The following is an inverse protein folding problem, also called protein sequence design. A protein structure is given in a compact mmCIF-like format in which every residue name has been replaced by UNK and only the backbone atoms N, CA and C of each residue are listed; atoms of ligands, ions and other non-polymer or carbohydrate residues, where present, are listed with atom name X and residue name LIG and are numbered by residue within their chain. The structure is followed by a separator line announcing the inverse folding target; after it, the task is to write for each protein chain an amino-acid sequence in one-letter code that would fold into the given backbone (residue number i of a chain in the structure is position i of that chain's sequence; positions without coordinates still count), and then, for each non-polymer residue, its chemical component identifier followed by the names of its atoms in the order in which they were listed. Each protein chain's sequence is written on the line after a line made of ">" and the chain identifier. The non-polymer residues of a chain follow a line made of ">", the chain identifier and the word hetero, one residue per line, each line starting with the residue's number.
data_IF_076461816499
#
_entry.id   IF_076461816499
#
_cell.length_a   1.000
_cell.length_b   1.000
_cell.length_c   1.000
_cell.angle_alpha   90.00
_cell.angle_beta   90.00
_cell.angle_gamma   90.00
#
_symmetry.space_group_name_H-M   'P 1'
#
loop_
_entity.id
_entity.type
_entity.pdbx_description
1 polymer ?
#
# COMPACT_ATOMS: atom_id res chain seq x y z
N UNK A 1 7.46 -27.86 -14.38
CA UNK A 1 8.00 -26.99 -13.96
C UNK A 1 8.82 -27.41 -12.70
N UNK A 2 10.07 -27.03 -12.48
CA UNK A 2 10.72 -27.87 -11.02
C UNK A 2 10.49 -27.13 -9.69
N UNK A 3 9.21 -27.43 -9.35
CA UNK A 3 8.89 -26.31 -8.61
C UNK A 3 10.78 -26.54 -7.50
N UNK A 4 10.51 -25.18 -7.04
CA UNK A 4 12.14 -24.98 -5.92
C UNK A 4 11.63 -26.30 -4.62
N UNK A 5 12.76 -26.32 -3.58
CA UNK A 5 11.98 -26.70 -2.57
C UNK A 5 11.45 -25.67 -1.53
N UNK A 6 10.86 -25.99 -0.67
CA UNK A 6 10.20 -24.86 0.17
C UNK A 6 11.36 -24.61 1.13
N UNK A 7 11.16 -23.41 1.28
CA UNK A 7 11.91 -23.02 2.59
C UNK A 7 11.41 -23.04 3.98
N UNK A 8 12.98 -23.99 5.19
CA UNK A 8 12.31 -23.85 6.16
C UNK A 8 12.37 -22.47 7.11
N UNK A 9 11.12 -22.41 7.17
CA UNK A 9 10.74 -21.12 8.39
C UNK A 9 11.90 -20.89 9.39
N UNK A 10 12.06 -21.35 9.98
CA UNK A 10 13.13 -20.96 11.45
C UNK A 10 14.45 -20.99 10.63
N UNK A 11 15.10 -21.48 9.78
CA UNK A 11 16.28 -21.31 8.63
C UNK A 11 16.17 -20.02 8.20
N UNK A 12 14.68 -19.44 7.45
CA UNK A 12 14.83 -18.29 7.21
C UNK A 12 14.84 -17.02 8.02
N UNK A 13 14.41 -16.93 9.28
CA UNK A 13 14.44 -16.62 9.86
C UNK A 13 15.82 -15.65 10.67
N UNK A 14 16.08 -17.29 10.94
CA UNK A 14 17.78 -17.52 11.47
C UNK A 14 18.89 -16.86 10.24
N UNK A 15 18.84 -16.78 8.94
CA UNK A 15 19.23 -16.32 8.47
C UNK A 15 19.36 -14.99 7.77
N UNK A 16 18.32 -14.29 7.92
CA UNK A 16 17.59 -13.15 7.47
C UNK A 16 18.14 -12.18 9.22
N UNK A 17 17.93 -12.78 10.69
CA UNK A 17 17.66 -11.94 11.58
C UNK A 17 18.94 -10.94 11.88
N UNK A 18 20.25 -11.14 11.54
CA UNK A 18 21.47 -10.35 11.98
C UNK A 18 21.70 -9.29 11.06
N UNK A 19 21.12 -9.88 9.52
CA UNK A 19 21.24 -8.00 9.36
C UNK A 19 19.63 -7.37 9.50
N UNK A 20 18.80 -7.95 10.09
CA UNK A 20 17.90 -6.91 10.89
C UNK A 20 18.23 -6.48 12.34
N UNK A 21 18.75 -7.25 12.74
CA UNK A 21 19.13 -6.53 14.02
C UNK A 21 20.45 -5.12 13.66
N UNK A 22 20.96 -5.05 12.58
CA UNK A 22 22.01 -4.48 12.54
C UNK A 22 21.43 -3.56 11.73
N UNK A 23 20.26 -3.67 11.68
CA UNK A 23 19.12 -2.66 10.27
C UNK A 23 20.05 -2.29 8.79
N UNK A 24 20.94 -3.43 8.60
CA UNK A 24 21.57 -3.38 6.73
C UNK A 24 20.13 -3.94 6.22
N UNK A 25 19.60 -2.94 5.89
CA UNK A 25 18.20 -3.15 4.33
C UNK A 25 19.42 -3.66 3.55
N UNK A 26 20.11 -2.69 3.39
CA UNK A 26 20.72 -2.94 1.32
C UNK A 26 21.25 -4.30 1.35
N UNK A 27 22.08 -4.86 2.51
CA UNK A 27 22.51 -6.51 3.05
C UNK A 27 21.79 -7.79 3.03
N UNK A 28 20.63 -6.81 3.51
CA UNK A 28 19.06 -7.95 3.42
C UNK A 28 18.69 -8.08 2.01
N UNK A 29 18.56 -6.70 1.34
CA UNK A 29 17.92 -7.03 0.15
C UNK A 29 18.99 -7.75 -1.04
N UNK A 30 20.17 -7.75 -0.77
CA UNK A 30 20.98 -8.55 -1.55
C UNK A 30 20.90 -9.98 -1.09
N UNK A 31 21.05 -10.17 0.47
CA UNK A 31 20.96 -11.60 0.37
C UNK A 31 19.58 -12.41 0.21
N UNK A 32 18.60 -11.74 0.31
CA UNK A 32 17.53 -11.92 -0.72
C UNK A 32 17.43 -12.28 -1.85
N UNK A 33 17.97 -11.68 -2.96
CA UNK A 33 18.01 -11.74 -4.29
C UNK A 33 18.87 -12.95 -4.60
N UNK A 34 19.77 -13.07 -3.72
CA UNK A 34 21.07 -14.10 -4.10
C UNK A 34 20.46 -15.46 -3.92
N UNK A 35 20.22 -15.60 -2.67
CA UNK A 35 19.05 -17.30 -2.38
C UNK A 35 18.26 -17.32 -2.12
N UNK A 36 17.14 -16.83 -2.53
CA UNK A 36 15.57 -16.66 -2.26
C UNK A 36 14.70 -16.34 -3.82
N UNK A 37 13.73 -17.16 -4.59
CA UNK A 37 13.01 -16.21 -5.16
C UNK A 37 11.72 -15.88 -4.54
N UNK A 38 10.89 -14.80 -5.19
CA UNK A 38 10.16 -14.27 -4.56
C UNK A 38 8.92 -15.16 -4.24
N UNK A 39 8.60 -16.14 -5.06
CA UNK A 39 7.78 -17.15 -4.49
C UNK A 39 7.95 -18.21 -3.38
N UNK A 40 9.56 -18.46 -3.27
CA UNK A 40 9.77 -19.21 -1.86
C UNK A 40 9.33 -18.31 -0.38
N UNK A 41 9.63 -16.87 -0.69
CA UNK A 41 9.48 -15.96 0.05
C UNK A 41 7.85 -15.69 0.51
N UNK A 42 7.08 -15.89 -0.39
CA UNK A 42 5.34 -15.61 -0.66
C UNK A 42 5.23 -16.68 -0.24
N UNK A 43 6.05 -17.88 -0.50
CA UNK A 43 5.39 -19.12 0.15
C UNK A 43 5.40 -19.34 2.11
N UNK A 44 6.23 -18.64 2.34
CA UNK A 44 6.32 -18.34 3.97
C UNK A 44 5.29 -17.63 4.63
N UNK A 45 3.73 -16.98 3.88
CA UNK A 45 3.20 -15.97 4.15
C UNK A 45 2.10 -17.25 4.63
N UNK A 46 2.21 -18.14 4.73
CA UNK A 46 1.11 -19.50 4.90
C UNK A 46 1.91 -20.49 5.90
N UNK A 47 3.32 -20.20 6.66
CA UNK A 47 3.46 -20.99 7.32
C UNK A 47 2.69 -20.72 8.74
N UNK A 48 3.17 -22.04 9.98
CA UNK A 48 2.48 -21.89 11.56
C UNK A 48 3.32 -21.12 11.80
N UNK A 49 4.30 -20.48 11.40
CA UNK A 49 5.45 -19.57 12.49
C UNK A 49 5.03 -18.34 12.31
N UNK A 50 4.38 -17.27 13.02
CA UNK A 50 4.36 -15.84 12.81
C UNK A 50 5.78 -14.93 12.94
N UNK A 51 6.79 -15.34 13.03
CA UNK A 51 8.05 -14.71 13.45
C UNK A 51 8.75 -14.77 11.71
N UNK A 52 8.45 -15.98 11.03
CA UNK A 52 8.66 -15.91 9.45
C UNK A 52 7.82 -15.47 8.74
N UNK A 53 6.66 -15.31 8.83
CA UNK A 53 5.43 -14.64 8.16
C UNK A 53 5.74 -12.91 8.80
N UNK A 54 6.12 -12.67 9.58
CA UNK A 54 6.82 -11.12 9.74
C UNK A 54 8.02 -10.95 8.76
N UNK A 55 8.86 -11.82 9.11
CA UNK A 55 9.71 -11.30 8.33
C UNK A 55 9.52 -11.64 6.71
N UNK A 56 9.15 -12.43 6.11
CA UNK A 56 8.95 -12.75 4.92
C UNK A 56 7.77 -11.42 3.99
N UNK A 57 6.67 -11.27 5.24
CA UNK A 57 6.12 -9.94 4.63
C UNK A 57 7.73 -8.46 4.53
N UNK A 58 8.01 -8.19 5.46
CA UNK A 58 8.78 -7.19 5.42
C UNK A 58 10.05 -7.66 4.42
N UNK A 59 10.33 -8.76 3.79
CA UNK A 59 11.89 -9.50 3.00
C UNK A 59 10.94 -8.99 1.67
N UNK A 60 9.79 -9.69 1.61
CA UNK A 60 8.93 -9.43 0.10
C UNK A 60 8.55 -7.96 0.19
N UNK A 61 8.21 -6.60 1.12
CA UNK A 61 8.46 -5.23 0.61
C UNK A 61 9.36 -4.83 0.26
N UNK A 62 10.77 -5.25 0.41
CA UNK A 62 12.46 -5.31 -0.36
C UNK A 62 12.36 -5.52 -1.73
N UNK A 63 12.05 -6.94 -1.96
CA UNK A 63 12.38 -7.48 -3.16
C UNK A 63 10.77 -7.61 -4.22
N UNK A 64 9.84 -7.48 -3.57
CA UNK A 64 9.09 -7.98 -4.43
C UNK A 64 7.80 -7.08 -5.02
N UNK A 65 7.13 -7.13 -5.99
CA UNK A 65 6.58 -6.37 -7.19
C UNK A 65 5.11 -6.82 -7.06
N UNK A 66 4.39 -5.91 -7.83
CA UNK A 66 2.88 -5.65 -7.83
C UNK A 66 1.93 -7.36 -7.80
N UNK A 67 3.06 -8.70 -8.53
CA UNK A 67 2.06 -9.55 -8.65
C UNK A 67 2.34 -10.72 -7.45
N UNK A 68 3.09 -10.03 -6.64
CA UNK A 68 2.39 -10.56 -4.87
C UNK A 68 1.42 -9.26 -4.42
N UNK A 69 1.12 -9.07 -4.64
CA UNK A 69 0.21 -7.60 -3.90
C UNK A 69 -0.98 -8.62 -3.45
N UNK A 70 -2.09 -9.51 -3.76
CA UNK A 70 -3.05 -10.41 -3.46
C UNK A 70 -2.10 -11.02 -1.96
N UNK A 71 -1.50 -11.74 -2.33
CA UNK A 71 -0.94 -12.60 -1.16
C UNK A 71 -0.59 -11.92 -0.06
N UNK A 72 0.52 -10.81 -0.55
CA UNK A 72 0.53 -9.72 0.92
C UNK A 72 -0.60 -9.20 1.17
N UNK A 73 -1.82 -8.90 0.85
CA UNK A 73 -3.00 -8.20 1.16
C UNK A 73 -3.51 -9.11 2.43
N UNK A 74 -3.61 -10.55 2.15
CA UNK A 74 -4.08 -12.21 2.98
C UNK A 74 -3.38 -11.58 4.15
N UNK A 75 -2.14 -10.99 4.16
CA UNK A 75 -1.46 -10.73 5.78
C UNK A 75 -2.15 -9.94 6.06
N UNK A 76 -3.04 -8.72 5.58
CA UNK A 76 -3.71 -7.35 6.50
C UNK A 76 -4.58 -8.32 7.38
N UNK A 77 -5.22 -9.48 7.43
CA UNK A 77 -5.86 -10.17 8.20
C UNK A 77 -5.66 -11.19 8.92
N UNK A 78 -4.09 -11.37 9.29
CA UNK A 78 -3.20 -12.22 10.04
C UNK A 78 -3.79 -12.13 11.53
N UNK A 79 -3.85 -12.77 12.05
CA UNK A 79 -4.16 -12.98 13.59
C UNK A 79 -2.96 -12.01 14.55
N UNK A 80 -1.76 -12.28 13.86
CA UNK A 80 -0.83 -12.00 14.43
C UNK A 80 -0.73 -9.88 14.24
N UNK A 81 -0.98 -9.27 14.81
CA UNK A 81 -0.63 -7.49 14.56
C UNK A 81 0.02 -7.34 13.78
N UNK A 82 1.46 -7.75 14.84
CA UNK A 82 2.80 -7.85 13.81
C UNK A 82 3.06 -7.83 12.59
N UNK A 83 2.62 -8.99 12.02
CA UNK A 83 2.54 -9.58 10.81
C UNK A 83 1.43 -8.64 9.88
N UNK A 84 0.38 -8.03 10.56
CA UNK A 84 -0.50 -7.18 9.30
C UNK A 84 0.26 -6.13 9.33
N UNK A 85 0.69 -5.45 10.56
CA UNK A 85 1.90 -4.15 10.20
C UNK A 85 2.65 -4.41 9.22
N UNK A 86 3.34 -5.69 9.27
CA UNK A 86 4.46 -5.82 8.27
C UNK A 86 4.16 -6.20 6.95
N UNK A 87 3.10 -6.35 6.40
CA UNK A 87 2.16 -6.42 5.54
C UNK A 87 2.21 -5.21 4.53
N UNK A 88 0.98 -4.31 5.64
CA UNK A 88 0.83 -2.76 5.35
C UNK A 88 2.15 -2.28 5.33
N UNK A 89 3.41 -2.21 5.69
CA UNK A 89 4.49 -1.53 5.05
C UNK A 89 5.03 -1.83 4.19
N UNK A 90 5.10 -3.32 4.46
CA UNK A 90 5.91 -3.91 2.84
C UNK A 90 4.84 -3.57 1.70
N UNK A 91 3.43 -3.10 1.28
CA UNK A 91 2.46 -2.80 0.36
C UNK A 91 3.20 -1.16 0.17
N UNK A 92 2.92 -0.41 0.86
CA UNK A 92 3.73 0.74 0.91
C UNK A 92 4.74 1.05 0.03
N UNK A 93 5.84 0.02 0.97
CA UNK A 93 6.77 0.42 0.08
C UNK A 93 7.17 -0.17 -1.62
N UNK A 94 6.45 -1.45 -1.66
CA UNK A 94 6.15 -1.51 -3.11
C UNK A 94 5.58 -0.72 -3.64
N UNK A 95 4.73 0.14 -3.54
CA UNK A 95 3.40 1.13 -4.02
C UNK A 95 4.37 2.20 -4.58
N UNK A 96 4.93 2.81 -3.54
CA UNK A 96 6.36 3.92 -3.65
C UNK A 96 7.49 3.38 -4.72
N UNK A 97 7.87 2.50 -5.35
CA UNK A 97 8.31 1.88 -5.95
C UNK A 97 8.06 1.12 -7.44
N UNK A 98 6.79 1.32 -7.75
CA UNK A 98 6.08 0.44 -8.15
C UNK A 98 5.99 1.01 -10.05
N UNK A 99 6.68 1.90 -10.18
CA UNK A 99 7.08 2.97 -11.77
C UNK A 99 7.73 1.97 -12.27
N UNK A 100 7.24 2.06 -13.43
CA UNK A 100 8.04 0.86 -14.76
C UNK A 100 9.45 1.40 -14.59
N UNK A 101 9.54 2.83 -14.66
CA UNK A 101 10.47 3.86 -15.11
C UNK A 101 11.27 4.18 -14.42
N UNK A 102 12.53 4.47 -14.09
CA UNK A 102 13.59 4.93 -12.67
C UNK A 102 12.61 6.70 -12.96
N UNK A 103 12.62 7.24 -14.21
CA UNK A 103 12.32 8.42 -14.33
C UNK A 103 10.61 8.23 -13.36
N UNK A 104 9.59 7.49 -13.26
CA UNK A 104 8.58 8.11 -13.00
C UNK A 104 8.78 7.85 -11.30
N UNK A 105 9.50 6.97 -10.61
CA UNK A 105 9.77 6.81 -9.52
C UNK A 105 10.66 7.68 -8.76
N UNK A 106 11.36 8.52 -9.54
CA UNK A 106 12.53 9.73 -9.02
C UNK A 106 11.10 11.09 -9.04
N UNK A 107 10.34 11.39 -10.02
CA UNK A 107 9.61 12.37 -10.16
C UNK A 107 8.36 11.90 -9.31
N UNK A 108 7.82 10.91 -8.84
CA UNK A 108 7.46 10.27 -7.58
C UNK A 108 7.91 10.72 -6.06
N UNK A 109 9.38 11.01 -6.23
CA UNK A 109 9.98 10.98 -4.78
C UNK A 109 10.08 12.49 -5.18
N UNK A 110 10.49 12.90 -5.90
CA UNK A 110 10.52 14.97 -5.75
C UNK A 110 8.85 15.19 -5.32
N UNK A 111 8.17 15.13 -6.19
CA UNK A 111 6.44 15.50 -5.67
C UNK A 111 6.66 15.34 -3.90
N UNK A 112 6.71 13.94 -4.06
CA UNK A 112 6.60 13.59 -1.87
C UNK A 112 7.13 14.80 -1.60
N UNK A 113 8.58 14.99 -1.66
CA UNK A 113 9.06 15.70 -1.16
C UNK A 113 8.51 17.28 -0.97
N UNK A 114 8.81 17.82 -1.84
CA UNK A 114 7.72 18.98 -2.29
C UNK A 114 6.11 19.08 -1.29
N UNK A 115 5.10 17.97 -1.66
CA UNK A 115 4.02 17.68 -0.95
C UNK A 115 4.40 17.97 0.72
N UNK A 116 5.38 17.43 1.34
CA UNK A 116 6.24 17.30 2.42
C UNK A 116 6.37 18.73 2.53
N UNK A 117 7.06 20.05 2.23
CA UNK A 117 7.07 20.88 2.13
C UNK A 117 5.86 22.28 2.15
N UNK A 118 4.73 20.95 2.11
CA UNK A 118 3.74 22.13 1.59
C UNK A 118 3.71 22.67 0.29
N UNK A 119 4.19 22.33 -0.74
CA UNK A 119 4.82 23.33 -2.25
C UNK A 119 3.53 22.41 -2.77
N UNK A 120 2.07 22.35 -2.79
CA UNK A 120 1.51 21.83 -3.38
C UNK A 120 1.01 21.96 -4.74
N UNK A 121 1.72 22.62 -5.38
CA UNK A 121 2.08 23.47 -7.24
C UNK A 121 3.29 22.60 -7.58
N UNK A 122 4.19 22.60 -6.90
CA UNK A 122 5.38 21.58 -7.23
C UNK A 122 5.33 20.23 -7.40
N UNK A 123 4.32 19.80 -6.26
CA UNK A 123 4.12 18.42 -5.91
C UNK A 123 3.33 17.86 -6.64
N UNK A 124 1.93 18.55 -7.56
CA UNK A 124 1.16 18.28 -8.73
C UNK A 124 1.95 18.42 -10.10
N UNK A 125 2.84 19.02 -10.00
CA UNK A 125 3.91 19.10 -11.53
C UNK A 125 4.55 17.88 -11.37
N UNK A 126 5.59 17.74 -10.12
CA UNK A 126 6.05 15.99 -10.43
C UNK A 126 5.34 14.84 -10.39
N UNK A 127 4.15 15.06 -10.06
CA UNK A 127 3.41 13.92 -9.84
C UNK A 127 2.67 13.50 -11.35
N UNK A 128 2.58 14.74 -12.29
CA UNK A 128 2.36 14.63 -13.11
C UNK A 128 2.99 14.45 -14.23
N UNK A 129 4.25 14.30 -14.16
CA UNK A 129 5.54 14.02 -14.75
C UNK A 129 5.67 12.38 -14.64
N UNK A 130 5.60 12.03 -13.60
CA UNK A 130 5.52 10.89 -12.86
C UNK A 130 4.89 9.86 -13.78
N UNK A 131 3.26 10.34 -14.03
CA UNK A 131 2.01 9.94 -14.46
C UNK A 131 2.80 9.71 -15.88
N UNK A 132 3.32 11.04 -16.83
CA UNK A 132 3.39 10.73 -18.45
C UNK A 132 4.32 10.13 -18.29
N UNK A 133 5.54 9.59 -17.56
CA UNK A 133 7.08 8.34 -17.45
C UNK A 133 6.20 6.98 -17.38
N UNK A 134 4.69 6.95 -16.35
CA UNK A 134 4.46 5.31 -16.34
C UNK A 134 3.07 6.21 -15.96
N UNK A 135 2.25 5.68 -16.91
CA UNK A 135 0.74 5.92 -16.90
C UNK A 135 -0.10 4.65 -16.32
N UNK A 136 0.55 3.97 -15.69
CA UNK A 136 0.45 2.89 -15.09
C UNK A 136 0.57 2.90 -13.64
N UNK A 137 1.55 4.01 -13.22
CA UNK A 137 1.87 4.00 -11.78
C UNK A 137 0.84 4.46 -10.55
N UNK A 138 -0.05 3.58 -10.23
CA UNK A 138 -1.05 3.82 -9.35
C UNK A 138 -0.93 4.70 -8.31
N UNK A 139 0.45 4.63 -7.81
CA UNK A 139 0.93 5.42 -6.43
C UNK A 139 1.04 7.14 -7.05
N UNK A 140 1.29 7.40 -8.13
CA UNK A 140 1.28 8.91 -8.60
C UNK A 140 0.23 9.30 -8.77
N UNK A 141 -0.97 8.40 -9.48
CA UNK A 141 -2.41 9.03 -9.29
C UNK A 141 -3.03 9.32 -7.75
N UNK A 142 -2.19 8.23 -6.76
CA UNK A 142 -2.91 8.79 -5.30
C UNK A 142 -2.60 9.62 -4.61
N UNK A 143 -1.07 9.99 -4.86
CA UNK A 143 -0.40 10.70 -4.56
C UNK A 143 -1.40 12.34 -4.74
N UNK A 144 -1.12 12.43 -6.35
CA UNK A 144 -1.61 13.65 -6.70
C UNK A 144 -3.43 13.96 -5.73
N UNK A 145 -4.22 13.00 -6.04
CA UNK A 145 -4.95 12.95 -5.03
C UNK A 145 -5.05 13.34 -4.02
N UNK A 146 -4.19 12.80 -3.31
CA UNK A 146 -4.02 13.29 -1.84
C UNK A 146 -3.29 14.95 -1.80
N UNK A 147 -2.78 15.50 -2.69
CA UNK A 147 -2.31 16.77 -3.06
C UNK A 147 -3.66 17.65 -2.78
N UNK A 148 -4.44 17.36 -3.78
CA UNK A 148 -6.34 17.84 -4.10
C UNK A 148 -6.90 17.79 -2.94
N UNK A 149 -6.76 16.73 -2.41
CA UNK A 149 -7.76 16.54 -0.74
C UNK A 149 -7.40 17.42 0.10
N UNK A 150 -6.21 17.68 0.27
CA UNK A 150 -5.33 19.18 1.25
C UNK A 150 -5.77 20.56 0.78
N UNK A 151 -5.67 20.01 -1.06
CA UNK A 151 -5.95 21.49 -1.01
C UNK A 151 -7.60 21.81 -0.73
N UNK A 152 -8.14 20.69 -0.37
CA UNK A 152 -9.67 20.77 -0.32
C UNK A 152 -10.44 20.75 -1.94
N UNK A 153 -9.62 20.48 -3.09
CA UNK A 153 -10.78 20.25 -4.16
C UNK A 153 -10.39 18.58 -4.51
N UNK A 154 -11.78 18.40 -3.57
CA UNK A 154 -12.25 17.31 -3.82
C UNK A 154 -13.07 16.36 -5.04
N UNK A 155 -13.80 17.57 -5.79
CA UNK A 155 -14.22 16.79 -6.82
C UNK A 155 -12.89 16.30 -7.77
N UNK A 156 -11.54 17.19 -7.71
CA UNK A 156 -10.99 16.52 -9.02
C UNK A 156 -9.84 15.78 -7.97
N UNK A 157 -9.67 15.38 -7.06
CA UNK A 157 -9.49 14.30 -5.89
C UNK A 157 -9.71 12.84 -7.10
N UNK A 158 -10.99 12.76 -7.24
CA UNK A 158 -11.67 11.49 -7.11
C UNK A 158 -11.20 11.10 -8.61
N UNK A 159 -11.35 11.43 -9.43
CA UNK A 159 -10.75 10.49 -10.65
C UNK A 159 -9.30 10.36 -10.72
N UNK A 160 -8.60 10.92 -10.06
CA UNK A 160 -7.22 10.40 -9.88
C UNK A 160 -7.18 9.10 -8.89
N UNK A 161 -8.36 9.04 -7.50
CA UNK A 161 -8.15 7.61 -7.02
C UNK A 161 -8.94 6.63 -7.81
N UNK A 162 -9.96 7.26 -8.45
CA UNK A 162 -10.48 6.31 -9.19
C UNK A 162 -9.43 5.26 -10.17
N UNK A 163 -8.44 6.16 -10.22
CA UNK A 163 -7.87 5.69 -11.64
C UNK A 163 -6.37 4.56 -11.01
N UNK A 164 -6.51 5.33 -9.68
CA UNK A 164 -5.55 4.37 -8.72
C UNK A 164 -5.88 2.74 -8.31
N UNK A 165 -7.49 2.93 -7.73
CA UNK A 165 -7.98 1.61 -7.40
C UNK A 165 -8.07 0.60 -8.71
N UNK A 166 -8.18 1.59 -9.86
CA UNK A 166 -8.35 0.28 -10.87
C UNK A 166 -7.22 -0.33 -11.67
N UNK A 167 -6.19 0.76 -11.50
CA UNK A 167 -4.55 0.17 -11.46
C UNK A 167 -4.24 -0.61 -10.89
N UNK A 168 -4.74 -0.66 -9.38
CA UNK A 168 -3.91 -1.41 -8.01
C UNK A 168 -5.40 -1.76 -7.40
N UNK A 169 -6.27 -3.01 -7.81
CA UNK A 169 -7.43 -2.94 -6.63
C UNK A 169 -7.27 -3.20 -5.28
N UNK A 170 -6.29 -3.48 -4.94
CA UNK A 170 -5.90 -3.91 -3.29
C UNK A 170 -5.20 -2.57 -2.63
N UNK A 171 -5.07 -1.44 -3.33
CA UNK A 171 -4.81 0.20 -2.95
C UNK A 171 -5.60 0.98 -1.93
N UNK A 172 -5.59 0.37 -0.76
CA UNK A 172 -6.90 0.64 0.38
C UNK A 172 -6.28 2.11 0.84
N UNK A 173 -5.36 2.72 0.40
CA UNK A 173 -5.20 4.29 0.77
C UNK A 173 -5.74 4.85 -0.21
N UNK A 174 -6.08 4.61 -1.85
CA UNK A 174 -6.76 5.10 -2.44
C UNK A 174 -8.20 4.79 -2.27
N UNK A 175 -8.37 3.80 -1.87
CA UNK A 175 -9.74 3.74 -1.55
C UNK A 175 -10.69 4.40 -0.74
N UNK A 176 -9.55 4.88 0.38
CA UNK A 176 -9.97 5.72 1.58
C UNK A 176 -10.09 6.84 1.48
N UNK A 177 -8.61 7.65 0.52
CA UNK A 177 -8.89 9.03 -0.27
C UNK A 177 -10.32 9.09 -1.25
N UNK A 178 -11.02 8.08 -1.95
CA UNK A 178 -12.12 7.69 -2.21
C UNK A 178 -13.57 8.79 -1.25
N UNK A 179 -13.03 7.66 -0.27
CA UNK A 179 -14.47 7.72 0.57
C UNK A 179 -14.37 8.97 1.21
N UNK A 180 -13.04 9.47 1.81
CA UNK A 180 -12.61 10.82 1.98
C UNK A 180 -13.23 11.74 1.33
N UNK A 181 -13.02 12.27 0.03
CA UNK A 181 -13.51 13.43 -0.65
C UNK A 181 -15.29 12.80 -1.00
N UNK A 182 -16.04 11.73 -1.05
CA UNK A 182 -17.17 11.43 -1.27
C UNK A 182 -17.64 12.06 0.11
N UNK A 183 -17.14 11.69 1.51
CA UNK A 183 -17.88 12.28 2.38
C UNK A 183 -17.61 14.11 2.69
N UNK A 184 -16.73 14.30 2.26
CA UNK A 184 -16.63 16.06 2.48
C UNK A 184 -17.81 16.56 1.31
N UNK A 185 -18.05 15.83 0.01
CA UNK A 185 -18.77 16.54 -0.96
C UNK A 185 -20.21 16.21 -0.25
N UNK A 186 -20.82 15.19 0.53
CA UNK A 186 -22.10 15.06 0.96
C UNK A 186 -22.76 13.81 0.68
N UNK A 187 -21.83 12.93 0.34
CA UNK A 187 -22.27 11.80 -0.80
C UNK A 187 -22.05 10.50 0.12
N UNK A 188 -22.71 10.66 1.34
CA UNK A 188 -22.23 9.67 2.42
C UNK A 188 -22.40 7.79 2.10
N UNK A 189 -23.26 7.79 0.75
CA UNK A 189 -23.56 6.77 0.22
C UNK A 189 -22.36 5.74 -0.21
N UNK A 190 -22.09 6.69 -1.28
CA UNK A 190 -20.68 6.78 -2.06
C UNK A 190 -19.37 6.82 -0.84
N UNK A 191 -19.10 7.38 0.09
CA UNK A 191 -18.19 7.48 0.55
C UNK A 191 -18.40 5.99 2.01
N UNK A 192 -19.19 5.92 2.58
CA UNK A 192 -20.00 3.75 3.10
C UNK A 192 -19.13 2.94 2.05
N UNK A 193 -19.61 3.05 0.61
CA UNK A 193 -18.86 1.58 -0.03
C UNK A 193 -18.11 1.66 -0.59
N UNK A 194 -16.93 3.04 -0.49
CA UNK A 194 -15.64 3.04 -0.48
C UNK A 194 -14.86 2.19 0.59
N UNK A 195 -15.37 2.77 1.94
CA UNK A 195 -14.55 2.56 2.97
C UNK A 195 -15.15 1.38 3.43
N UNK A 196 -16.17 0.41 3.47
CA UNK A 196 -16.34 -1.31 2.98
C UNK A 196 -15.50 -1.56 1.94
N UNK A 197 -15.06 -1.14 1.10
CA UNK A 197 -14.11 -1.23 0.55
C UNK A 197 -12.67 -1.57 0.79
N UNK A 198 -12.32 -0.48 1.52
CA UNK A 198 -10.79 -0.35 2.72
C UNK A 198 -10.95 -1.78 3.34
N UNK A 199 -12.30 -1.94 4.44
CA UNK A 199 -12.18 -2.81 5.32
C UNK A 199 -12.05 -4.40 5.07
N UNK A 200 -12.53 -4.54 3.59
CA UNK A 200 -12.43 -5.94 3.13
C UNK A 200 -11.04 -6.36 2.58
N UNK A 201 -10.04 -5.17 2.66
CA UNK A 201 -8.94 -5.54 2.44
C UNK A 201 -7.84 -5.08 3.39
N UNK A 202 -8.32 -4.41 4.60
CA UNK A 202 -7.82 -3.82 5.62
C UNK A 202 -8.61 -3.82 6.75
N UNK A 203 -9.10 -4.60 7.59
CA UNK A 203 -9.91 -4.92 8.22
C UNK A 203 -9.73 -3.33 9.67
N UNK A 204 -8.59 -3.46 9.97
CA UNK A 204 -8.53 -2.23 11.19
C UNK A 204 -7.97 -0.95 10.55
N UNK A 205 -7.85 -1.11 9.82
CA UNK A 205 -7.11 0.46 8.95
C UNK A 205 -7.46 2.07 9.60
N UNK A 206 -6.96 2.38 10.07
CA UNK A 206 -6.65 3.68 10.50
C UNK A 206 -8.22 4.57 10.92
N UNK A 207 -8.76 3.86 11.89
CA UNK A 207 -10.22 4.46 12.29
C UNK A 207 -11.73 4.12 11.35
N UNK A 208 -11.37 3.96 10.21
CA UNK A 208 -12.40 3.83 9.47
C UNK A 208 -13.59 3.10 9.63
N UNK A 209 -13.40 1.70 10.44
CA UNK A 209 -14.48 1.33 10.99
C UNK A 209 -15.51 1.89 12.16
N UNK A 210 -14.72 2.90 12.54
CA UNK A 210 -15.85 3.96 13.46
C UNK A 210 -16.34 5.18 12.25
N UNK A 211 -15.55 5.11 11.46
CA UNK A 211 -16.50 6.50 10.41
C UNK A 211 -17.35 5.44 9.59
N UNK A 212 -17.42 4.51 9.47
CA UNK A 212 -18.77 3.62 8.67
C UNK A 212 -19.60 4.05 9.34
N UNK A 213 -19.70 3.35 10.76
CA UNK A 213 -20.58 3.47 11.85
C UNK A 213 -21.22 4.74 11.76
N UNK A 214 -20.10 5.55 12.08
CA UNK A 214 -21.02 7.18 12.22
C UNK A 214 -21.86 7.50 11.11
N UNK A 215 -20.95 7.10 9.30
CA UNK A 215 -21.74 7.54 8.17
C UNK A 215 -22.81 6.70 8.03
N UNK A 216 -22.74 5.17 8.74
CA UNK A 216 -24.58 4.56 8.07
C UNK A 216 -25.68 5.23 9.56
N UNK A 217 -25.14 5.43 10.49
CA UNK A 217 -25.88 5.98 11.77
C UNK A 217 -26.44 7.34 10.98
N UNK A 218 -25.63 8.58 10.16
CA UNK A 218 -26.30 9.55 9.55
C UNK A 218 -26.96 9.51 8.59
N UNK A 219 -26.64 8.19 7.93
CA UNK A 219 -27.92 8.08 6.77
C UNK A 219 -29.43 7.37 7.28
N UNK A 220 -29.34 6.64 8.15
CA UNK A 220 -30.51 6.06 8.66
C UNK A 220 -31.38 7.18 9.55
N UNK A 221 -31.10 8.15 10.04
CA UNK A 221 -31.56 9.59 10.54
C UNK A 221 -31.62 10.40 9.90
N UNK A 222 -31.46 10.60 9.12
CA UNK A 222 -31.74 11.76 7.71
C UNK A 222 -30.37 13.06 8.11
N UNK A 223 -29.40 12.88 9.00
CA UNK A 223 -28.58 13.63 9.29
C UNK A 223 -27.59 13.90 8.03
N UNK A 224 -28.45 14.60 6.66
CA UNK A 224 -27.06 14.51 5.99
C UNK A 224 -27.08 15.86 5.58
#
# INVERSE_FOLDING_TARGET
>A
MITEPPIDPAQFVACVQPLLAGMDLQGLADLLKRRFTKEQVTALFECDNPDARKVAALAFGLIGCKQGMCRLADLLKDPDPMVNQMAEHAMWTIWFRSGATDEANRELCRGTKAMNRRDFDEAVDHFDRAIEADPNFAEAYNQRALVRYLQERYEECIPDCVQAVKLMPHHFGAWAGLGHCYAHLGQLREAVRCYEKVLSIHPSFGGVPQVVEELRHRLEHGDA
#
